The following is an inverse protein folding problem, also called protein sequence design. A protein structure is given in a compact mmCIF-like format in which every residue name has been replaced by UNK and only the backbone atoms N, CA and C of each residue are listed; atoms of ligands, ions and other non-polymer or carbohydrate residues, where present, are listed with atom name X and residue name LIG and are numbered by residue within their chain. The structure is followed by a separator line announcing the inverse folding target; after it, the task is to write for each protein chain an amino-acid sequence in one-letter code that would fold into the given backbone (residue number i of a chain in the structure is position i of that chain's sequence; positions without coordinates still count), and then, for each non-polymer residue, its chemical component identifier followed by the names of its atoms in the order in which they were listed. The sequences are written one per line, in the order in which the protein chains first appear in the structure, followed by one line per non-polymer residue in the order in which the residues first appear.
data_IF_288706332138
#
_entry.id   IF_288706332138
#
_cell.length_a   1.000
_cell.length_b   1.000
_cell.length_c   1.000
_cell.angle_alpha   90.00
_cell.angle_beta   90.00
_cell.angle_gamma   90.00
#
_symmetry.space_group_name_H-M   'P 1'
#
loop_
_entity.id
_entity.type
_entity.pdbx_description
1 polymer ?
#
# COMPACT_ATOMS: atom_id res chain seq x y z
N UNK A 1 5.35 25.28 1.85
CA UNK A 1 6.28 25.56 0.55
C UNK A 1 5.58 24.64 -0.52
N UNK A 2 5.57 24.75 -1.96
CA UNK A 2 5.17 24.21 -2.70
C UNK A 2 6.64 23.51 -3.31
N UNK A 3 6.73 22.24 -3.61
CA UNK A 3 7.79 21.35 -4.36
C UNK A 3 7.35 20.90 -5.54
N UNK A 4 8.20 19.90 -6.25
CA UNK A 4 7.98 19.41 -7.59
C UNK A 4 8.51 18.00 -7.20
N UNK A 5 7.36 17.06 -7.33
CA UNK A 5 8.18 15.74 -7.45
C UNK A 5 9.78 14.81 -7.64
N UNK A 6 10.51 14.48 -7.31
CA UNK A 6 11.30 13.88 -7.94
C UNK A 6 12.68 15.18 -7.60
N UNK A 7 12.48 16.08 -6.98
CA UNK A 7 13.87 16.67 -6.47
C UNK A 7 13.91 16.82 -5.11
N UNK A 8 15.36 17.72 -4.55
CA UNK A 8 15.56 17.14 -3.37
C UNK A 8 15.62 18.57 -2.54
N UNK A 9 14.61 18.78 -1.58
CA UNK A 9 14.75 20.09 -0.82
C UNK A 9 15.29 20.15 0.47
N UNK A 10 15.90 20.89 1.02
CA UNK A 10 16.82 20.75 2.17
C UNK A 10 15.97 21.91 2.66
N UNK A 11 15.73 21.40 4.25
CA UNK A 11 15.38 22.36 5.68
C UNK A 11 15.76 22.16 6.67
N UNK A 12 15.43 22.50 7.70
CA UNK A 12 15.75 22.73 9.21
C UNK A 12 15.02 23.37 9.97
N UNK A 13 14.32 22.46 11.51
CA UNK A 13 13.49 23.02 11.97
C UNK A 13 14.72 23.26 13.33
N UNK A 14 14.54 24.69 13.19
CA UNK A 14 15.62 25.03 14.28
C UNK A 14 14.77 26.27 15.85
N UNK A 15 13.52 25.48 15.91
CA UNK A 15 13.04 25.96 16.99
C UNK A 15 11.35 24.65 17.61
N UNK A 16 12.11 24.21 18.70
CA UNK A 16 10.98 23.11 19.05
C UNK A 16 9.69 23.11 19.08
N UNK A 17 9.09 23.91 18.46
CA UNK A 17 7.59 23.90 17.58
C UNK A 17 7.84 24.02 16.06
N UNK A 18 8.79 23.93 15.77
CA UNK A 18 8.96 24.45 14.07
C UNK A 18 8.53 23.24 13.43
N UNK A 19 7.33 23.71 12.19
CA UNK A 19 7.11 23.05 11.53
C UNK A 19 7.14 23.25 10.06
N UNK A 20 7.77 22.17 9.29
CA UNK A 20 7.77 22.75 8.05
C UNK A 20 6.64 21.79 6.85
N UNK A 21 5.87 22.68 6.66
CA UNK A 21 4.92 21.73 5.41
C UNK A 21 5.28 22.52 4.06
N UNK A 22 5.38 20.95 3.35
CA UNK A 22 5.57 20.91 1.80
C UNK A 22 4.20 20.76 1.38
N UNK A 23 3.99 20.94 -0.05
CA UNK A 23 2.84 20.88 -1.14
C UNK A 23 3.34 20.22 -2.28
N UNK A 24 2.59 19.25 -2.95
CA UNK A 24 2.67 19.11 -4.38
C UNK A 24 1.14 18.29 -4.72
N UNK A 25 1.15 18.21 -6.52
CA UNK A 25 0.28 17.71 -6.90
C UNK A 25 0.43 16.95 -7.94
N UNK A 26 -0.68 15.92 -8.27
CA UNK A 26 -0.32 14.54 -8.77
C UNK A 26 -0.91 15.12 -10.32
N UNK A 27 -1.41 14.92 -11.55
CA UNK A 27 -1.36 14.96 -12.17
C UNK A 27 -2.44 13.78 -13.14
N UNK A 28 -1.81 12.67 -12.47
CA UNK A 28 -2.44 11.27 -12.70
C UNK A 28 -1.72 10.43 -11.54
N UNK A 29 -2.39 9.15 -12.05
CA UNK A 29 -2.68 8.17 -10.86
C UNK A 29 -0.61 7.75 -10.65
N UNK A 30 -0.03 7.84 -9.13
CA UNK A 30 1.51 7.26 -9.36
C UNK A 30 1.57 6.60 -8.39
N UNK A 31 2.59 5.95 -8.23
CA UNK A 31 3.28 5.26 -7.33
C UNK A 31 4.20 5.98 -6.12
N UNK A 32 3.73 5.97 -5.03
CA UNK A 32 4.45 7.64 -4.51
C UNK A 32 5.10 7.23 -2.98
N UNK A 33 6.56 7.64 -2.84
CA UNK A 33 7.27 7.60 -1.24
C UNK A 33 7.81 8.91 -1.09
N UNK A 34 8.22 9.24 0.27
CA UNK A 34 8.85 10.02 0.66
C UNK A 34 10.39 9.17 0.91
N UNK A 35 11.63 10.12 0.55
CA UNK A 35 13.04 9.50 1.16
C UNK A 35 12.68 10.74 1.69
N UNK A 36 13.48 10.79 3.38
CA UNK A 36 14.32 11.56 4.18
C UNK A 36 15.56 11.59 4.59
N UNK A 37 16.33 12.13 4.40
CA UNK A 37 17.62 11.79 4.91
C UNK A 37 18.07 13.03 5.98
N UNK A 38 19.52 12.80 6.90
CA UNK A 38 20.09 13.94 7.33
C UNK A 38 21.27 13.42 7.55
N UNK A 39 22.11 14.59 8.11
CA UNK A 39 23.37 13.85 8.52
C UNK A 39 23.17 12.90 9.74
N UNK A 40 24.43 11.89 9.77
CA UNK A 40 24.28 10.60 10.78
C UNK A 40 25.07 11.17 12.32
N UNK A 41 23.30 10.91 13.29
CA UNK A 41 24.18 11.09 14.14
C UNK A 41 24.18 9.90 15.51
N UNK A 42 24.85 10.24 16.26
CA UNK A 42 25.37 8.98 17.34
C UNK A 42 24.06 8.62 18.79
N UNK A 43 22.59 9.11 17.99
CA UNK A 43 21.48 9.23 18.79
C UNK A 43 20.41 8.16 18.41
N UNK A 44 19.49 7.37 19.46
CA UNK A 44 18.27 6.21 18.95
C UNK A 44 17.46 7.47 19.24
N UNK A 45 17.13 9.04 19.47
CA UNK A 45 16.30 9.87 19.80
C UNK A 45 15.80 9.73 18.46
N UNK A 46 14.31 9.62 18.36
CA UNK A 46 13.40 10.52 17.21
C UNK A 46 13.32 11.80 17.44
N UNK A 47 13.91 12.52 15.97
CA UNK A 47 14.37 13.88 16.00
C UNK A 47 13.10 14.73 15.18
N UNK A 48 12.77 13.91 13.92
CA UNK A 48 12.02 14.01 13.26
C UNK A 48 10.52 13.12 12.70
N UNK A 49 9.09 13.31 12.73
CA UNK A 49 8.36 12.76 11.74
C UNK A 49 7.61 13.83 10.90
N UNK A 50 8.20 12.94 9.51
CA UNK A 50 7.49 13.09 8.48
C UNK A 50 6.34 12.09 8.04
N UNK A 51 5.10 12.94 7.72
CA UNK A 51 4.25 12.51 7.06
C UNK A 51 3.50 12.52 6.09
N UNK A 52 3.06 11.75 5.07
CA UNK A 52 2.13 12.45 3.92
C UNK A 52 1.09 12.67 3.94
N UNK A 53 0.56 13.32 4.29
CA UNK A 53 -1.21 13.68 4.07
C UNK A 53 -1.93 13.72 2.61
N UNK A 54 -3.36 13.17 2.63
CA UNK A 54 -4.00 13.64 1.72
C UNK A 54 -4.66 15.00 2.01
N UNK A 55 -6.39 14.68 1.42
CA UNK A 55 -7.61 15.54 1.72
C UNK A 55 -8.25 15.66 3.33
N UNK A 56 -7.89 13.82 3.96
CA UNK A 56 -8.45 13.05 4.56
C UNK A 56 -7.83 13.65 5.89
N UNK A 57 -8.17 13.40 7.09
CA UNK A 57 -7.55 13.29 8.21
C UNK A 57 -6.94 12.12 8.31
N UNK A 58 -5.67 11.86 8.73
CA UNK A 58 -4.73 10.64 9.04
C UNK A 58 -3.11 10.85 8.13
N UNK A 59 -2.12 10.21 8.12
CA UNK A 59 -1.28 9.82 7.31
C UNK A 59 -1.49 8.76 6.34
N UNK A 60 -1.30 9.38 4.92
CA UNK A 60 -0.93 8.02 4.27
C UNK A 60 -0.03 7.16 4.41
N UNK A 61 1.40 7.92 4.73
CA UNK A 61 2.66 6.92 5.22
C UNK A 61 3.33 7.73 5.85
N UNK A 62 4.41 7.49 7.40
CA UNK A 62 5.38 7.92 7.74
C UNK A 62 6.33 7.32 7.86
N UNK A 63 7.04 8.69 8.38
CA UNK A 63 8.39 8.03 9.10
C UNK A 63 9.04 8.76 10.19
N UNK A 64 9.16 8.00 10.78
CA UNK A 64 10.13 8.24 12.45
C UNK A 64 11.73 8.02 12.30
N UNK A 65 12.18 9.48 11.97
CA UNK A 65 13.37 9.02 12.15
C UNK A 65 14.74 9.75 13.28
N UNK A 66 15.34 8.68 13.24
CA UNK A 66 16.50 9.07 14.65
C UNK A 66 17.70 9.44 14.18
N UNK A 67 18.30 9.87 15.15
CA UNK A 67 20.01 10.38 14.70
C UNK A 67 20.66 8.95 13.87
N UNK A 68 20.21 7.88 14.38
CA UNK A 68 21.16 6.70 14.06
C UNK A 68 20.74 6.47 12.56
N UNK A 69 19.67 7.13 11.93
CA UNK A 69 18.98 6.41 10.65
C UNK A 69 19.22 7.61 9.79
N UNK A 70 20.18 8.15 9.12
CA UNK A 70 20.69 9.11 8.52
C UNK A 70 19.93 9.04 7.07
N UNK A 71 19.19 8.10 6.58
CA UNK A 71 18.38 8.00 5.58
C UNK A 71 17.26 7.19 5.55
N UNK A 72 15.86 7.24 5.59
CA UNK A 72 14.71 6.47 5.47
C UNK A 72 13.94 6.77 3.78
N UNK A 73 13.43 5.77 3.73
CA UNK A 73 12.16 6.24 2.90
C UNK A 73 10.89 5.24 3.85
N UNK A 74 9.79 5.76 3.29
CA UNK A 74 8.15 5.65 3.33
C UNK A 74 8.29 4.76 2.89
N UNK A 75 7.14 3.68 3.43
CA UNK A 75 5.93 2.95 2.74
C UNK A 75 5.65 3.78 1.05
N UNK A 76 5.72 2.44 0.40
CA UNK A 76 4.72 3.05 -0.89
C UNK A 76 3.13 2.98 -1.02
N UNK A 77 2.68 4.52 -1.57
CA UNK A 77 1.18 4.52 -1.74
C UNK A 77 0.81 4.90 -2.98
N UNK A 78 -0.58 4.57 -3.69
CA UNK A 78 -0.33 4.59 -4.93
C UNK A 78 -1.79 5.67 -4.69
N UNK A 79 -1.41 6.90 -5.15
CA UNK A 79 -2.53 8.35 -4.80
C UNK A 79 -2.77 8.41 -6.24
N UNK A 80 -4.28 8.36 -6.31
CA UNK A 80 -4.76 9.21 -7.33
C UNK A 80 -4.45 10.92 -7.91
N UNK A 81 -4.57 11.38 -9.21
CA UNK A 81 -4.91 12.66 -9.05
C UNK A 81 -5.38 13.76 -7.89
N UNK A 82 -4.08 14.42 -7.57
CA UNK A 82 -5.01 15.62 -6.22
C UNK A 82 -3.74 16.08 -5.76
N UNK A 83 -4.08 16.79 -4.69
CA UNK A 83 -3.11 17.65 -3.97
C UNK A 83 -2.62 17.18 -2.83
N UNK A 84 -1.31 17.52 -2.70
CA UNK A 84 -0.53 16.43 -1.38
C UNK A 84 -0.23 16.67 -0.65
N UNK A 85 0.33 16.99 0.65
CA UNK A 85 1.09 17.96 1.97
C UNK A 85 1.93 16.64 2.35
N UNK A 86 3.34 17.08 2.68
CA UNK A 86 4.30 16.76 3.41
C UNK A 86 3.96 17.30 4.81
N UNK A 87 4.18 16.80 5.38
CA UNK A 87 4.31 17.62 7.20
C UNK A 87 5.30 16.96 8.00
N UNK A 88 6.13 17.97 8.22
CA UNK A 88 7.69 17.54 8.98
C UNK A 88 7.80 18.04 10.03
N UNK A 89 7.84 17.93 11.44
CA UNK A 89 7.25 18.25 12.88
C UNK A 89 8.78 17.45 13.51
N UNK A 90 9.26 18.31 14.52
CA UNK A 90 10.30 18.28 15.43
C UNK A 90 9.76 17.56 16.74
N UNK A 91 9.94 16.28 16.84
CA UNK A 91 9.72 15.23 17.99
C UNK A 91 11.30 15.84 19.44
N UNK A 92 12.05 16.00 18.89
CA UNK A 92 13.36 16.47 19.67
C UNK A 92 13.76 17.42 19.19
N UNK A 93 15.05 17.98 19.75
CA UNK A 93 15.39 19.46 18.90
C UNK A 93 16.44 18.43 18.63
N UNK A 94 17.09 19.63 17.15
CA UNK A 94 18.14 19.46 16.46
C UNK A 94 18.22 20.62 15.55
N UNK A 95 19.49 21.22 15.18
CA UNK A 95 20.08 21.80 14.53
C UNK A 95 20.41 21.66 12.76
N UNK A 96 20.01 19.84 13.03
CA UNK A 96 20.42 19.52 11.90
C UNK A 96 19.57 19.79 10.67
N UNK A 97 20.60 20.09 9.35
CA UNK A 97 19.68 20.26 7.84
C UNK A 97 19.47 18.68 7.32
N UNK A 98 17.19 18.42 7.49
CA UNK A 98 17.35 17.52 6.73
C UNK A 98 17.05 17.87 5.08
N UNK A 99 16.89 16.65 4.38
CA UNK A 99 16.75 16.49 2.94
C UNK A 99 15.32 15.43 2.81
N UNK A 100 14.75 16.43 1.66
CA UNK A 100 13.47 15.77 1.64
C UNK A 100 13.21 15.64 -0.13
N UNK A 101 12.75 14.34 -0.45
CA UNK A 101 12.10 14.54 -1.85
C UNK A 101 11.28 12.95 -1.93
N UNK A 102 10.01 13.55 -2.32
CA UNK A 102 8.61 12.85 -2.85
C UNK A 102 9.33 12.21 -4.37
N UNK A 103 9.53 10.80 -3.97
CA UNK A 103 9.48 10.06 -5.43
C UNK A 103 8.23 9.78 -6.01
N UNK A 104 7.75 10.32 -7.14
CA UNK A 104 6.62 9.35 -7.97
C UNK A 104 7.24 8.27 -9.22
N UNK A 105 6.15 7.76 -9.36
CA UNK A 105 6.44 6.61 -10.32
C UNK A 105 5.28 6.66 -10.57
N UNK A 106 5.41 6.44 -12.46
CA UNK A 106 4.07 5.78 -13.29
C UNK A 106 4.39 4.49 -13.60
N UNK A 107 3.32 3.72 -12.86
CA UNK A 107 3.14 2.36 -13.26
C UNK A 107 2.80 2.39 -14.54
N UNK A 108 3.38 0.84 -15.80
CA UNK A 108 2.76 0.55 -16.75
C UNK A 108 1.85 -0.89 -16.97
N UNK A 109 2.00 -1.14 -15.44
CA UNK A 109 0.89 -2.24 -15.48
C UNK A 109 -0.96 -1.82 -14.73
N UNK A 110 -1.77 -2.80 -14.62
CA UNK A 110 -2.79 -2.22 -14.18
C UNK A 110 -2.31 -2.67 -12.56
N UNK A 111 -3.14 -1.85 -11.75
CA UNK A 111 -3.07 -1.26 -10.40
C UNK A 111 -4.48 -1.35 -10.04
N UNK A 112 -4.71 -1.76 -8.58
CA UNK A 112 -5.82 -1.46 -7.50
C UNK A 112 -5.88 0.72 -8.03
N UNK A 113 -7.22 0.73 -7.35
CA UNK A 113 -7.55 2.05 -7.80
C UNK A 113 -8.19 2.16 -6.23
N UNK A 114 -7.37 3.20 -5.42
CA UNK A 114 -7.91 3.59 -4.16
C UNK A 114 -8.11 4.70 -3.97
N UNK A 115 -8.93 4.99 -3.04
CA UNK A 115 -9.16 3.89 -1.61
C UNK A 115 -10.64 2.49 -1.86
N UNK A 116 -9.70 1.27 -1.87
CA UNK A 116 -10.67 0.11 -2.22
C UNK A 116 -11.26 -0.26 -0.93
N UNK A 117 -11.23 0.14 0.69
CA UNK A 117 -11.37 -0.95 1.49
C UNK A 117 -12.75 -1.37 1.57
N UNK A 118 -13.80 -1.05 1.21
CA UNK A 118 -15.43 -1.87 1.03
C UNK A 118 -15.89 -2.36 0.09
N UNK A 119 -16.83 -3.32 -0.15
CA UNK A 119 -17.79 -3.75 -1.63
C UNK A 119 -18.04 -2.89 -2.41
N UNK A 120 -18.57 -1.53 -1.96
CA UNK A 120 -19.06 -0.18 -2.89
C UNK A 120 -17.62 0.37 -3.38
N UNK A 121 -16.43 0.22 -3.03
CA UNK A 121 -15.25 1.05 -3.75
C UNK A 121 -14.66 -0.15 -4.07
N UNK A 122 -15.00 -1.46 -4.07
CA UNK A 122 -13.87 -2.07 -4.56
C UNK A 122 -13.54 -2.11 -6.27
N UNK A 123 -12.24 -2.69 -5.97
CA UNK A 123 -11.25 -2.26 -7.68
C UNK A 123 -12.01 -3.51 -8.65
N UNK A 124 -12.61 -2.73 -9.64
CA UNK A 124 -13.54 -4.22 -10.60
C UNK A 124 -11.93 -4.37 -11.25
N UNK A 125 -11.82 -5.90 -11.60
CA UNK A 125 -11.13 -6.66 -12.29
C UNK A 125 -11.78 -7.88 -13.01
N UNK A 126 -11.11 -7.99 -14.66
CA UNK A 126 -11.61 -8.35 -15.84
C UNK A 126 -11.25 -10.19 -15.18
N UNK A 127 -12.01 -10.86 -15.47
CA UNK A 127 -11.31 -12.51 -15.85
C UNK A 127 -10.33 -11.86 -17.01
N UNK A 128 -9.02 -13.17 -16.46
CA UNK A 128 -8.04 -13.41 -17.30
C UNK A 128 -6.68 -11.79 -17.20
N UNK A 129 -6.92 -10.77 -16.61
CA UNK A 129 -6.44 -9.82 -16.43
C UNK A 129 -5.62 -10.10 -14.57
N UNK A 130 -4.43 -9.54 -14.93
CA UNK A 130 -3.69 -9.01 -13.67
C UNK A 130 -3.41 -8.13 -13.34
N UNK A 131 -3.77 -7.93 -11.78
CA UNK A 131 -3.43 -6.37 -11.53
C UNK A 131 -2.59 -6.73 -10.45
N UNK A 132 -1.73 -5.61 -10.03
CA UNK A 132 -0.72 -5.19 -9.17
C UNK A 132 -1.72 -4.16 -8.07
N UNK A 133 -1.39 -5.22 -6.55
CA UNK A 133 -1.58 -3.86 -5.41
C UNK A 133 -0.74 -3.97 -4.09
N UNK A 134 -0.83 -3.54 -3.20
CA UNK A 134 -0.58 -3.65 -2.00
C UNK A 134 -0.73 -2.98 -0.57
N UNK A 135 -1.01 -3.72 0.45
CA UNK A 135 -1.34 -2.65 1.68
C UNK A 135 -0.46 -1.91 1.97
N UNK A 136 -1.36 -0.65 1.82
CA UNK A 136 -0.49 0.62 2.00
C UNK A 136 -0.36 0.66 3.18
N UNK A 137 -1.14 0.26 4.73
CA UNK A 137 -1.04 0.58 5.99
C UNK A 137 -1.71 -0.83 6.85
N UNK A 138 -1.61 -0.84 8.07
CA UNK A 138 -2.45 -2.50 9.01
C UNK A 138 -3.45 -2.18 8.94
N UNK A 139 -4.17 -1.35 8.59
CA UNK A 139 -5.62 -1.30 8.51
C UNK A 139 -6.11 -1.12 7.17
N UNK A 140 -5.61 -1.18 6.20
CA UNK A 140 -5.88 -1.27 4.61
C UNK A 140 -6.37 -2.60 4.05
N UNK A 141 -7.60 -2.66 3.20
CA UNK A 141 -8.25 -3.72 2.91
C UNK A 141 -8.19 -3.94 1.20
N UNK A 142 -7.90 -4.34 0.72
CA UNK A 142 -8.23 -4.63 -0.47
C UNK A 142 -8.92 -5.46 -1.58
N UNK A 143 -10.36 -4.65 -1.66
CA UNK A 143 -11.67 -5.51 -2.19
C UNK A 143 -11.28 -5.30 -4.03
N UNK A 144 -11.43 -6.06 -4.75
CA UNK A 144 -11.35 -6.85 -6.19
C UNK A 144 -12.92 -7.02 -6.29
N UNK A 145 -13.73 -6.49 -7.07
CA UNK A 145 -14.94 -6.88 -7.73
C UNK A 145 -14.27 -7.87 -9.03
N UNK A 146 -15.47 -8.81 -9.60
CA UNK A 146 -15.97 -9.19 -10.88
C UNK A 146 -16.94 -10.09 -10.91
N UNK A 147 -17.40 -10.25 -12.54
CA UNK A 147 -18.92 -10.58 -12.83
C UNK A 147 -18.41 -12.17 -13.52
N UNK A 148 -19.22 -13.29 -12.82
CA UNK A 148 -19.56 -13.78 -13.63
C UNK A 148 -20.56 -14.22 -14.61
N UNK A 149 -20.61 -14.50 -15.87
CA UNK A 149 -21.61 -14.42 -16.75
C UNK A 149 -22.39 -16.00 -17.04
N UNK A 150 -21.72 -17.10 -16.04
CA UNK A 150 -22.15 -18.19 -16.47
C UNK A 150 -21.61 -18.68 -15.48
N UNK A 151 -22.63 -20.63 -15.16
CA UNK A 151 -21.60 -21.14 -14.32
C UNK A 151 -20.44 -21.82 -14.48
N UNK A 152 -18.95 -21.13 -14.31
CA UNK A 152 -17.78 -21.93 -14.41
C UNK A 152 -16.92 -22.08 -13.26
N UNK A 153 -15.61 -22.67 -13.70
CA UNK A 153 -14.59 -22.58 -12.67
C UNK A 153 -14.20 -21.21 -12.13
N UNK A 154 -13.96 -20.95 -11.41
CA UNK A 154 -12.81 -19.80 -10.99
C UNK A 154 -11.43 -20.14 -10.41
N UNK A 155 -10.27 -19.35 -11.10
CA UNK A 155 -8.89 -19.62 -10.02
C UNK A 155 -8.80 -18.62 -9.83
N UNK A 156 -8.43 -18.16 -8.70
CA UNK A 156 -7.91 -16.93 -8.28
C UNK A 156 -5.71 -17.17 -7.96
N UNK A 157 -4.89 -16.47 -8.99
CA UNK A 157 -3.86 -16.94 -8.48
C UNK A 157 -3.08 -15.33 -7.84
N UNK A 158 -2.34 -15.72 -6.85
CA UNK A 158 -1.46 -14.67 -6.39
C UNK A 158 -0.04 -14.94 -6.47
N UNK A 159 0.60 -13.74 -6.57
CA UNK A 159 1.84 -13.48 -6.62
C UNK A 159 2.71 -12.36 -5.90
N UNK A 160 3.67 -12.68 -5.30
CA UNK A 160 4.90 -11.37 -4.29
C UNK A 160 5.97 -11.91 -4.81
N UNK A 161 6.81 -10.91 -4.66
CA UNK A 161 8.54 -11.06 -4.83
C UNK A 161 8.50 -11.40 -3.35
N UNK A 162 9.96 -12.61 -3.56
CA UNK A 162 10.50 -12.96 -1.85
C UNK A 162 10.89 -12.41 -1.07
N UNK A 163 9.81 -12.33 -0.11
CA UNK A 163 10.69 -11.95 1.04
C UNK A 163 10.99 -12.94 2.16
N UNK A 164 12.54 -12.27 2.30
CA UNK A 164 13.01 -13.38 3.22
C UNK A 164 12.47 -13.50 4.44
N UNK A 165 11.87 -14.17 4.93
CA UNK A 165 10.57 -13.88 5.96
C UNK A 165 9.88 -14.99 5.95
N UNK A 166 9.34 -16.34 7.18
CA UNK A 166 8.55 -17.36 6.94
C UNK A 166 7.46 -16.38 7.47
N UNK A 167 6.79 -15.40 7.75
CA UNK A 167 5.48 -14.78 8.37
C UNK A 167 4.39 -15.22 7.39
N UNK A 168 3.40 -15.22 7.41
CA UNK A 168 1.78 -14.75 6.78
C UNK A 168 2.31 -13.49 6.74
N UNK A 169 2.16 -13.04 5.49
CA UNK A 169 1.40 -11.32 5.07
C UNK A 169 -0.13 -11.27 4.70
N UNK A 170 -0.17 -11.88 3.65
CA UNK A 170 -1.22 -11.42 3.19
C UNK A 170 -2.17 -12.74 3.37
N UNK A 171 -3.96 -12.50 3.40
CA UNK A 171 -5.08 -13.59 3.47
C UNK A 171 -6.16 -13.24 2.16
N UNK A 172 -6.28 -14.18 1.86
CA UNK A 172 -7.47 -13.83 0.88
C UNK A 172 -8.54 -14.76 0.68
N UNK A 173 -9.64 -13.79 1.16
CA UNK A 173 -11.51 -14.70 0.82
C UNK A 173 -11.96 -14.01 -0.09
N UNK A 174 -12.37 -14.91 -0.84
CA UNK A 174 -13.47 -14.76 -2.01
C UNK A 174 -14.78 -14.95 -1.20
N UNK A 175 -15.94 -13.98 -1.44
CA UNK A 175 -17.23 -13.65 -1.18
C UNK A 175 -18.11 -13.91 -2.16
N UNK A 176 -19.41 -14.23 -2.44
CA UNK A 176 -20.59 -14.10 -3.25
C UNK A 176 -21.17 -12.52 -2.81
N UNK A 177 -21.59 -11.72 -4.01
CA UNK A 177 -22.43 -10.67 -3.23
C UNK A 177 -23.96 -10.96 -2.69
N UNK A 178 -24.54 -12.31 -2.70
CA UNK A 178 -25.50 -12.98 -2.74
C UNK A 178 -25.12 -14.05 -0.87
N UNK A 179 -24.36 -13.50 -0.17
CA UNK A 179 -23.17 -14.50 0.44
C UNK A 179 -22.81 -13.19 1.96
N UNK A 180 -23.20 -13.50 3.14
CA UNK A 180 -22.14 -12.87 4.26
C UNK A 180 -20.63 -13.50 4.53
N UNK A 181 -20.70 -14.59 4.28
CA UNK A 181 -19.40 -15.67 4.77
C UNK A 181 -18.97 -15.73 3.47
N UNK A 182 -17.74 -15.97 4.00
CA UNK A 182 -16.29 -16.30 2.70
C UNK A 182 -16.85 -17.56 2.26
N UNK A 183 -16.82 -17.79 1.00
CA UNK A 183 -16.26 -19.01 0.44
C UNK A 183 -15.73 -19.76 0.06
N UNK A 184 -15.97 -21.43 1.17
CA UNK A 184 -14.54 -21.91 0.73
C UNK A 184 -14.52 -22.33 -0.50
N UNK A 185 -12.79 -22.65 -0.66
CA UNK A 185 -12.55 -23.36 -1.45
C UNK A 185 -12.81 -24.70 -2.22
N UNK A 186 -12.01 -25.38 -3.12
CA UNK A 186 -11.79 -26.97 -3.19
C UNK A 186 -10.92 -27.57 -2.51
N UNK A 187 -10.30 -26.79 -1.73
CA UNK A 187 -9.56 -27.63 -0.32
C UNK A 187 -10.43 -27.44 0.52
N UNK A 188 -11.27 -27.12 1.31
CA UNK A 188 -12.41 -26.53 2.40
C UNK A 188 -12.27 -25.42 2.64
N UNK A 189 -10.77 -24.22 2.65
CA UNK A 189 -10.48 -23.50 2.74
C UNK A 189 -11.19 -21.78 2.83
N UNK A 190 -11.87 -21.32 3.99
CA UNK A 190 -12.51 -20.37 3.33
C UNK A 190 -11.43 -18.94 3.65
N UNK A 191 -10.40 -19.27 4.10
CA UNK A 191 -9.28 -17.80 4.09
C UNK A 191 -7.74 -18.96 3.62
N UNK A 192 -7.49 -18.21 2.74
CA UNK A 192 -6.23 -18.89 1.80
C UNK A 192 -5.07 -17.76 2.73
N UNK A 193 -4.22 -18.38 3.23
CA UNK A 193 -3.07 -17.67 4.23
C UNK A 193 -1.50 -17.17 2.68
N UNK A 194 -0.76 -16.46 2.57
CA UNK A 194 0.05 -16.26 1.51
C UNK A 194 1.48 -16.07 2.62
N UNK A 195 1.99 -16.87 2.70
CA UNK A 195 3.32 -16.42 3.65
C UNK A 195 4.62 -15.70 2.48
N UNK A 196 5.47 -15.35 3.52
CA UNK A 196 6.19 -14.22 2.48
C UNK A 196 7.91 -14.83 2.54
N UNK A 197 7.47 -15.96 2.54
CA UNK A 197 9.05 -16.50 2.02
C UNK A 197 9.54 -16.65 0.24
N UNK A 198 9.78 -18.18 0.28
CA UNK A 198 10.49 -18.23 -1.58
C UNK A 198 9.47 -17.70 -2.51
N UNK A 199 9.70 -17.22 -3.58
CA UNK A 199 8.83 -16.19 -4.60
C UNK A 199 7.72 -17.54 -4.80
N UNK A 200 6.57 -16.68 -4.20
CA UNK A 200 5.40 -17.99 -4.20
C UNK A 200 4.05 -17.50 -5.06
N UNK A 201 3.72 -18.47 -5.99
CA UNK A 201 2.78 -18.73 -7.14
C UNK A 201 1.69 -19.23 -6.37
N UNK A 202 0.72 -18.57 -5.59
CA UNK A 202 -0.36 -19.58 -5.11
C UNK A 202 -1.50 -19.16 -5.83
N UNK A 203 -2.46 -20.54 -6.05
CA UNK A 203 -3.54 -20.66 -6.94
C UNK A 203 -4.46 -21.35 -6.02
N UNK A 204 -5.65 -20.96 -6.02
CA UNK A 204 -7.03 -21.50 -5.13
C UNK A 204 -8.00 -21.39 -6.45
N UNK A 205 -8.70 -22.34 -6.06
CA UNK A 205 -9.63 -22.92 -6.95
C UNK A 205 -11.19 -23.11 -6.27
N UNK A 206 -12.37 -22.30 -6.97
CA UNK A 206 -13.51 -22.78 -6.46
C UNK A 206 -14.35 -23.16 -7.99
N UNK A 207 -15.05 -24.26 -7.91
CA UNK A 207 -15.64 -24.84 -8.90
C UNK A 207 -17.31 -24.59 -9.12
N UNK A 208 -17.30 -24.97 -10.54
CA UNK A 208 -19.17 -24.32 -10.71
C UNK A 208 -19.66 -23.12 -9.81
N UNK A 209 -18.90 -22.53 -9.64
CA UNK A 209 -19.56 -20.97 -8.90
C UNK A 209 -20.58 -20.87 -9.67
N UNK A 210 -21.89 -20.05 -9.28
CA UNK A 210 -23.15 -19.64 -10.44
C UNK A 210 -22.56 -18.48 -11.02
N UNK A 211 -23.71 -18.25 -11.89
CA UNK A 211 -23.34 -16.55 -12.37
C UNK A 211 -23.86 -15.69 -11.76
N UNK A 212 -23.25 -14.52 -11.71
CA UNK A 212 -23.23 -13.96 -10.41
C UNK A 212 -22.02 -12.48 -10.17
N UNK A 213 -22.05 -11.64 -8.98
CA UNK A 213 -21.07 -11.04 -8.99
C UNK A 213 -20.33 -11.50 -7.25
N UNK A 214 -18.57 -11.51 -7.94
CA UNK A 214 -18.21 -11.69 -6.77
C UNK A 214 -16.93 -10.91 -5.99
N UNK A 215 -16.76 -10.86 -5.14
CA UNK A 215 -15.49 -9.83 -4.59
C UNK A 215 -14.57 -11.06 -3.66
N UNK A 216 -13.05 -10.77 -3.86
CA UNK A 216 -11.86 -11.03 -3.64
C UNK A 216 -11.87 -9.86 -2.47
N UNK A 217 -11.22 -9.89 -0.92
CA UNK A 217 -10.62 -9.43 0.00
C UNK A 217 -9.34 -9.78 -0.13
N UNK A 218 -8.76 -8.86 0.10
CA UNK A 218 -6.68 -8.93 0.55
C UNK A 218 -6.67 -8.48 1.63
N UNK A 219 -6.27 -9.02 2.53
CA UNK A 219 -6.09 -7.83 4.01
C UNK A 219 -4.84 -8.45 4.36
N UNK A 220 -3.81 -7.80 5.17
CA UNK A 220 -2.88 -7.91 5.73
C UNK A 220 -3.34 -9.43 6.72
N UNK A 221 -2.32 -10.32 7.16
CA UNK A 221 -2.02 -11.17 8.45
C UNK A 221 -0.83 -10.59 9.38
N UNK A 222 0.18 -9.88 8.63
CA UNK A 222 1.53 -8.94 9.35
C UNK A 222 1.44 -8.09 8.02
N UNK A 223 1.68 -6.89 8.70
CA UNK A 223 1.67 -5.59 7.57
C UNK A 223 3.02 -6.00 6.60
N UNK A 224 2.99 -5.76 5.35
CA UNK A 224 4.13 -5.80 4.09
C UNK A 224 3.50 -4.96 3.36
N UNK A 225 4.46 -3.53 2.86
CA UNK A 225 3.65 -3.00 1.81
C UNK A 225 4.49 -3.54 0.41
N UNK A 226 5.24 -4.88 0.54
CA UNK A 226 5.62 -5.21 -1.11
C UNK A 226 3.90 -5.02 -1.85
N UNK A 227 4.80 -5.09 -3.09
CA UNK A 227 3.69 -5.32 -4.07
C UNK A 227 3.39 -7.03 -4.24
N UNK A 228 2.22 -7.29 -4.03
CA UNK A 228 1.75 -8.37 -4.48
C UNK A 228 0.80 -8.11 -6.20
N UNK A 229 0.49 -9.61 -6.32
CA UNK A 229 -0.47 -9.16 -8.01
C UNK A 229 -1.35 -10.36 -8.13
N UNK A 230 -2.76 -10.39 -8.30
CA UNK A 230 -3.99 -10.90 -8.02
C UNK A 230 -3.85 -11.41 -9.90
N UNK A 231 -4.59 -12.57 -10.18
CA UNK A 231 -4.99 -12.44 -11.48
C UNK A 231 -6.62 -13.79 -10.91
N UNK A 232 -7.57 -13.47 -11.68
CA UNK A 232 -8.99 -14.31 -11.75
C UNK A 232 -8.87 -15.00 -12.97
N UNK A 233 -8.73 -16.10 -13.44
CA UNK A 233 -9.29 -17.26 -14.13
C UNK A 233 -10.11 -17.63 -14.59
#
# INVERSE_FOLDING_TARGET
MVIKTNKTYIGNLTESQDEDCFQFSLKEKRKVRIVFSHAKQNSDYTFWNVSLLGESDGALTEIQSTGLTAKQYSDYVRLPAGNYYIRIVSNSWSDIDYSIRVITQQEKTKTEDEDNDDYGSATKIALGTRITGNIQSDSDVDFYKFILKKRTNVKVTFTHNPADSNYTFWQITLYSEESGDGLANNDGDSVVYIQGNSRKNITSTWKLLPAGTYYIKVEDNSYNNDDYKLKIS
#
